data_IF_515029273202
#
_entry.id   IF_515029273202
#
_cell.length_a   1.000
_cell.length_b   1.000
_cell.length_c   1.000
_cell.angle_alpha   90.00
_cell.angle_beta   90.00
_cell.angle_gamma   90.00
#
_symmetry.space_group_name_H-M   'P 1'
#
loop_
_entity.id
_entity.type
_entity.pdbx_description
1 polymer ?
#
# COMPACT_ATOMS: atom_id res chain seq x y z
N UNK A 1 -39.37 32.90 8.56
CA UNK A 1 -39.94 31.27 8.85
C UNK A 1 -38.82 30.90 7.64
N UNK A 2 -37.94 30.09 8.49
CA UNK A 2 -37.23 29.30 6.98
C UNK A 2 -37.91 28.23 6.55
N UNK A 3 -38.01 28.05 5.76
CA UNK A 3 -38.36 26.43 5.41
C UNK A 3 -37.53 25.41 4.95
N UNK A 4 -37.28 24.51 6.10
CA UNK A 4 -36.53 23.48 5.68
C UNK A 4 -36.48 22.80 4.94
N UNK A 5 -35.64 22.76 4.21
CA UNK A 5 -35.10 21.49 3.01
C UNK A 5 -35.37 20.56 3.24
N UNK A 6 -36.19 19.59 2.91
CA UNK A 6 -36.37 18.46 2.94
C UNK A 6 -34.77 17.09 1.95
N UNK A 7 -33.99 18.04 1.60
CA UNK A 7 -33.15 17.17 0.62
C UNK A 7 -32.24 17.00 1.93
N UNK A 8 -31.74 18.50 2.42
CA UNK A 8 -30.90 18.94 3.83
C UNK A 8 -31.47 17.72 4.93
N UNK A 9 -32.31 17.41 5.07
CA UNK A 9 -32.84 16.50 6.01
C UNK A 9 -32.30 14.83 5.40
N UNK A 10 -32.46 14.63 4.41
CA UNK A 10 -32.10 13.14 4.07
C UNK A 10 -30.69 13.29 4.07
N UNK A 11 -29.99 14.01 3.93
CA UNK A 11 -28.20 14.27 3.97
C UNK A 11 -27.80 13.60 5.43
N UNK A 12 -28.42 14.32 6.02
CA UNK A 12 -28.13 14.56 7.66
C UNK A 12 -28.59 13.61 8.37
N UNK A 13 -29.33 12.96 7.66
CA UNK A 13 -29.88 11.34 8.36
C UNK A 13 -28.64 10.53 7.93
N UNK A 14 -28.74 10.17 6.56
CA UNK A 14 -27.25 9.82 5.88
C UNK A 14 -26.31 9.79 6.65
N UNK A 15 -25.52 11.05 6.48
CA UNK A 15 -24.17 10.84 7.57
C UNK A 15 -24.60 10.27 9.14
N UNK A 16 -25.49 10.62 9.87
CA UNK A 16 -25.68 10.26 11.34
C UNK A 16 -25.69 8.68 11.18
N UNK A 17 -26.43 7.85 10.26
CA UNK A 17 -26.75 6.31 9.73
C UNK A 17 -24.83 5.85 9.44
N UNK A 18 -24.15 6.28 8.45
CA UNK A 18 -22.96 5.80 8.06
C UNK A 18 -22.21 6.14 9.40
N UNK A 19 -22.00 7.23 10.40
CA UNK A 19 -21.35 7.24 11.59
C UNK A 19 -21.90 6.19 12.50
N UNK A 20 -23.09 5.76 12.69
CA UNK A 20 -23.53 4.32 13.36
C UNK A 20 -23.24 3.15 12.91
N UNK A 21 -23.05 2.94 11.91
CA UNK A 21 -22.63 1.78 11.05
C UNK A 21 -21.03 1.19 11.24
N UNK A 22 -20.01 2.73 11.19
CA UNK A 22 -19.06 2.65 11.49
C UNK A 22 -18.31 1.92 12.97
N UNK A 23 -19.61 2.21 13.61
CA UNK A 23 -19.63 2.71 15.23
C UNK A 23 -19.99 0.90 15.95
N UNK A 24 -20.52 0.81 14.88
CA UNK A 24 -21.29 -0.68 14.95
C UNK A 24 -20.20 -2.21 14.03
N UNK A 25 -19.39 -1.63 13.65
CA UNK A 25 -18.24 -2.17 12.96
C UNK A 25 -18.91 -2.51 11.14
N UNK A 26 -19.95 -2.34 11.01
CA UNK A 26 -20.69 -2.50 9.43
C UNK A 26 -19.50 -1.11 8.54
N UNK A 27 -18.30 -1.66 8.08
CA UNK A 27 -17.55 -0.79 7.83
C UNK A 27 -17.94 -0.82 6.22
N UNK A 28 -18.32 -1.57 5.38
CA UNK A 28 -18.50 -1.62 4.25
C UNK A 28 -20.19 -1.10 4.13
N UNK A 29 -20.90 -1.07 4.69
CA UNK A 29 -22.24 -0.32 4.68
C UNK A 29 -21.63 1.18 4.83
N UNK A 30 -20.74 1.32 6.06
CA UNK A 30 -20.51 3.08 6.10
C UNK A 30 -19.90 3.42 5.16
N UNK A 31 -19.04 2.77 4.53
CA UNK A 31 -17.82 3.10 3.41
C UNK A 31 -19.28 3.71 2.49
N UNK A 32 -20.07 3.02 2.01
CA UNK A 32 -21.04 3.24 0.55
C UNK A 32 -21.86 4.19 0.78
N UNK A 33 -22.57 4.53 1.91
CA UNK A 33 -23.12 5.80 2.49
C UNK A 33 -22.14 7.01 2.38
N UNK A 34 -21.16 6.98 2.83
CA UNK A 34 -20.38 7.91 2.84
C UNK A 34 -19.52 8.37 1.71
N UNK A 35 -19.52 7.23 0.61
CA UNK A 35 -18.71 7.52 -0.62
C UNK A 35 -19.90 8.32 -1.30
N UNK A 36 -21.50 7.72 -1.56
CA UNK A 36 -22.46 8.09 -2.37
C UNK A 36 -22.72 10.32 -1.69
N UNK A 37 -22.41 10.25 -0.32
CA UNK A 37 -22.61 11.81 -0.20
C UNK A 37 -21.14 12.45 -0.57
N UNK A 38 -19.83 12.09 -0.66
CA UNK A 38 -18.52 12.39 -0.96
C UNK A 38 -18.43 12.92 -2.55
N UNK A 39 -19.10 11.95 -3.18
CA UNK A 39 -19.39 11.89 -4.85
C UNK A 39 -20.92 13.35 -5.06
N UNK A 40 -21.54 13.63 -4.56
CA UNK A 40 -22.53 14.68 -4.35
C UNK A 40 -22.00 16.02 -4.53
N UNK A 41 -21.52 16.19 -5.24
CA UNK A 41 -20.99 17.81 -5.30
C UNK A 41 -22.03 19.10 -4.86
N UNK A 42 -22.89 18.22 -4.67
CA UNK A 42 -24.19 19.48 -4.47
C UNK A 42 -24.50 19.09 -2.19
N UNK A 43 -24.01 18.06 -2.34
CA UNK A 43 -24.14 17.59 -0.97
C UNK A 43 -23.10 19.15 -0.01
N UNK A 44 -24.40 19.21 1.02
CA UNK A 44 -23.51 20.19 2.14
C UNK A 44 -22.24 19.38 3.18
N UNK A 45 -22.72 18.19 3.12
CA UNK A 45 -21.86 17.07 3.99
C UNK A 45 -20.79 16.26 3.26
N UNK A 46 -20.78 17.10 1.57
CA UNK A 46 -19.50 16.27 0.98
C UNK A 46 -18.29 16.23 1.92
N UNK A 47 -17.45 17.11 2.19
CA UNK A 47 -16.32 17.24 3.22
C UNK A 47 -16.47 16.29 4.28
N UNK A 48 -16.96 16.90 5.00
CA UNK A 48 -17.68 16.04 6.41
C UNK A 48 -17.42 13.99 5.93
N UNK A 49 -18.35 13.65 4.77
CA UNK A 49 -18.59 12.75 4.02
C UNK A 49 -17.39 11.96 3.32
N UNK A 50 -16.26 13.07 2.73
CA UNK A 50 -14.75 12.28 2.40
C UNK A 50 -14.17 12.31 3.08
N UNK A 51 -13.66 12.72 5.08
CA UNK A 51 -13.10 12.27 5.63
C UNK A 51 -13.60 11.25 6.72
N UNK A 52 -14.86 11.19 6.66
CA UNK A 52 -15.64 9.93 7.03
C UNK A 52 -15.30 8.69 6.37
N UNK A 53 -15.25 8.75 4.82
CA UNK A 53 -14.50 7.53 3.86
C UNK A 53 -13.03 7.23 4.13
N UNK A 54 -12.31 8.23 4.15
CA UNK A 54 -11.21 7.88 4.28
C UNK A 54 -10.70 7.47 5.71
N UNK A 55 -11.40 7.63 6.80
CA UNK A 55 -11.30 6.97 8.08
C UNK A 55 -12.11 5.76 7.86
N UNK A 56 -13.11 5.02 7.57
CA UNK A 56 -13.76 3.96 7.22
C UNK A 56 -12.37 2.80 6.30
N UNK A 57 -12.14 3.60 5.13
CA UNK A 57 -11.52 2.98 4.52
C UNK A 57 -10.05 2.76 4.85
N UNK A 58 -9.30 3.14 5.33
CA UNK A 58 -7.89 3.04 6.54
C UNK A 58 -8.09 1.86 7.41
N UNK A 59 -9.77 1.53 7.96
CA UNK A 59 -9.86 0.71 9.08
C UNK A 59 -9.74 -0.32 8.18
N UNK A 60 -10.76 -0.77 7.46
CA UNK A 60 -10.86 -1.78 6.23
C UNK A 60 -9.53 -2.33 5.98
N UNK A 61 -8.67 -1.14 5.37
CA UNK A 61 -7.48 -1.78 4.81
C UNK A 61 -6.68 -2.30 5.69
N UNK A 62 -6.29 -1.50 7.18
CA UNK A 62 -5.38 -2.36 8.25
C UNK A 62 -6.09 -3.39 8.18
N UNK A 63 -7.25 -3.62 8.51
CA UNK A 63 -7.42 -5.16 8.63
C UNK A 63 -7.62 -6.09 7.70
N UNK A 64 -7.51 -6.03 6.83
CA UNK A 64 -7.35 -6.64 5.22
C UNK A 64 -5.69 -6.75 5.59
N UNK A 65 -4.78 -5.69 5.62
CA UNK A 65 -3.71 -6.06 5.53
C UNK A 65 -3.24 -7.40 6.78
N UNK A 66 -3.80 -7.17 8.27
CA UNK A 66 -3.79 -7.79 9.09
C UNK A 66 -3.91 -9.50 8.97
N UNK A 67 -4.98 -9.53 8.64
CA UNK A 67 -5.82 -10.93 7.46
C UNK A 67 -4.71 -11.34 6.95
N UNK A 68 -4.16 -10.69 6.14
CA UNK A 68 -3.69 -11.21 4.73
C UNK A 68 -3.94 -11.29 3.69
N UNK A 69 -5.25 -10.25 3.52
CA UNK A 69 -5.63 -9.97 2.21
C UNK A 69 -4.96 -8.47 1.41
N UNK A 70 -3.70 -8.21 1.08
CA UNK A 70 -3.74 -6.80 0.73
C UNK A 70 -4.11 -6.52 -0.39
N UNK A 71 -4.65 -7.44 -1.52
CA UNK A 71 -5.63 -7.83 -3.05
C UNK A 71 -6.88 -7.06 -2.43
N UNK A 72 -7.54 -7.38 -1.49
CA UNK A 72 -8.55 -6.51 -0.97
C UNK A 72 -8.35 -4.82 -0.32
N UNK A 73 -7.71 -4.97 0.16
CA UNK A 73 -6.81 -3.92 1.04
C UNK A 73 -6.35 -2.80 -0.10
N UNK A 74 -5.64 -3.12 -1.65
CA UNK A 74 -5.32 -1.69 -2.55
C UNK A 74 -6.88 -1.46 -2.90
N UNK A 75 -7.67 -2.04 -3.38
CA UNK A 75 -8.78 -1.98 -4.10
C UNK A 75 -9.59 -1.43 -2.78
N UNK A 76 -9.89 -1.60 -1.77
CA UNK A 76 -10.40 -0.14 -0.95
C UNK A 76 -9.73 0.98 -0.84
N UNK A 77 -8.50 0.81 -0.71
CA UNK A 77 -8.13 1.89 -0.73
C UNK A 77 -7.92 3.27 -2.13
N UNK A 78 -8.18 2.07 -3.38
CA UNK A 78 -7.96 2.72 -4.75
C UNK A 78 -9.20 3.45 -4.76
N UNK A 79 -10.43 2.66 -4.42
CA UNK A 79 -11.85 3.25 -4.24
C UNK A 79 -11.97 4.63 -3.74
N UNK A 80 -11.49 4.38 -2.78
CA UNK A 80 -11.44 5.82 -1.82
C UNK A 80 -10.74 6.88 -2.14
N UNK A 81 -9.50 6.65 -2.54
CA UNK A 81 -8.58 7.41 -3.13
C UNK A 81 -9.34 8.15 -4.95
N UNK A 82 -10.28 7.54 -5.11
CA UNK A 82 -10.97 8.25 -6.63
C UNK A 82 -11.74 8.90 -6.26
N UNK A 83 -12.12 9.28 -5.26
CA UNK A 83 -13.25 10.24 -4.56
C UNK A 83 -12.73 11.66 -4.61
N UNK A 84 -12.66 12.57 -5.12
CA UNK A 84 -12.20 13.97 -5.33
C UNK A 84 -12.38 14.19 -3.70
N UNK A 85 -13.54 14.34 -2.93
CA UNK A 85 -13.74 14.91 -1.69
C UNK A 85 -12.26 14.24 -0.47
N UNK A 86 -12.05 12.75 -1.10
CA UNK A 86 -10.96 12.26 -0.07
C UNK A 86 -9.67 12.57 -0.53
N UNK A 87 -9.41 13.02 -1.75
CA UNK A 87 -8.30 13.47 -2.47
C UNK A 87 -7.55 14.90 -1.68
N UNK A 88 -8.70 15.65 -1.80
CA UNK A 88 -8.27 17.33 -0.93
C UNK A 88 -8.21 16.95 0.81
N UNK A 89 -8.24 15.94 1.14
CA UNK A 89 -8.54 15.89 2.67
C UNK A 89 -6.96 15.57 3.06
N UNK A 90 -6.25 15.71 4.38
CA UNK A 90 -4.86 15.63 4.52
C UNK A 90 -4.87 14.42 4.93
N UNK A 91 -5.64 13.41 4.91
CA UNK A 91 -5.36 12.05 5.26
C UNK A 91 -5.09 11.19 4.32
N UNK A 92 -5.22 11.99 2.69
CA UNK A 92 -5.08 11.43 1.56
C UNK A 92 -3.67 10.74 1.58
N UNK A 93 -2.76 11.21 1.63
CA UNK A 93 -1.37 11.03 2.37
C UNK A 93 -1.32 9.23 3.02
N UNK A 94 -1.83 9.46 4.02
CA UNK A 94 -2.14 8.34 4.91
C UNK A 94 -2.64 6.70 4.00
N UNK A 95 -4.38 7.44 3.28
CA UNK A 95 -4.57 5.91 2.67
C UNK A 95 -3.42 5.68 1.43
N UNK A 96 -2.32 6.12 0.76
CA UNK A 96 -1.33 6.70 -0.64
C UNK A 96 0.02 5.45 0.57
N UNK A 97 -0.02 5.56 1.63
CA UNK A 97 1.19 5.59 2.17
C UNK A 97 0.38 3.30 2.71
N UNK A 98 -0.53 3.52 2.95
CA UNK A 98 -1.56 2.18 3.42
C UNK A 98 -1.14 1.68 1.81
N UNK A 99 -2.26 2.28 0.79
CA UNK A 99 -1.75 1.23 -0.59
C UNK A 99 0.05 1.31 -0.94
N UNK A 100 0.78 1.96 -1.05
CA UNK A 100 2.08 1.64 -1.08
C UNK A 100 2.42 0.06 -0.29
N UNK A 101 1.73 -0.15 1.48
CA UNK A 101 2.15 -1.37 1.92
C UNK A 101 1.34 -2.38 1.68
N UNK A 102 0.47 -2.24 1.02
CA UNK A 102 -0.58 -3.17 0.58
C UNK A 102 0.29 -3.91 -1.03
N UNK A 103 0.43 -2.83 -1.80
CA UNK A 103 1.50 -3.13 -2.88
C UNK A 103 3.19 -4.08 -2.99
N UNK A 104 3.11 -3.61 -1.62
CA UNK A 104 4.58 -4.42 -1.15
C UNK A 104 4.58 -5.48 -0.78
N UNK A 105 3.46 -5.86 -0.10
CA UNK A 105 3.12 -7.61 -0.10
C UNK A 105 2.32 -8.47 -1.03
N UNK A 106 1.95 -7.59 -2.18
CA UNK A 106 1.74 -8.28 -3.12
C UNK A 106 2.39 -8.28 -4.07
N UNK A 107 3.83 -7.80 -4.07
CA UNK A 107 5.23 -7.95 -4.95
C UNK A 107 5.86 -9.02 -4.35
N UNK A 108 5.50 -8.85 -3.00
CA UNK A 108 6.43 -9.92 -1.82
C UNK A 108 6.04 -11.62 -2.46
N UNK A 109 4.41 -11.54 -2.79
CA UNK A 109 4.23 -12.84 -2.94
C UNK A 109 4.44 -13.20 -4.36
N UNK A 110 4.23 -12.28 -5.55
CA UNK A 110 4.84 -12.51 -6.54
C UNK A 110 6.20 -13.22 -6.90
N UNK A 111 6.66 -12.41 -5.83
CA UNK A 111 8.48 -12.48 -6.24
C UNK A 111 8.44 -14.46 -5.07
N UNK A 112 8.00 -14.22 -4.26
CA UNK A 112 8.15 -15.62 -3.77
C UNK A 112 7.34 -16.85 -4.48
N UNK A 113 6.61 -16.66 -5.61
CA UNK A 113 6.31 -17.58 -6.53
C UNK A 113 6.72 -17.68 -7.71
N UNK A 114 7.38 -16.58 -8.41
CA UNK A 114 8.83 -16.94 -8.87
C UNK A 114 9.83 -17.30 -8.63
N UNK A 115 10.41 -17.34 -7.11
CA UNK A 115 11.25 -18.56 -6.52
C UNK A 115 10.29 -19.69 -6.72
N UNK A 116 9.41 -19.92 -6.42
CA UNK A 116 9.05 -21.59 -6.39
C UNK A 116 9.31 -21.95 -8.18
N UNK A 117 7.99 -21.33 -8.86
CA UNK A 117 8.75 -21.91 -10.34
C UNK A 117 10.00 -21.81 -10.79
N UNK A 118 10.74 -21.28 -10.26
CA UNK A 118 12.44 -21.38 -10.97
C UNK A 118 13.32 -22.69 -10.29
N UNK A 119 12.30 -23.38 -8.87
CA UNK A 119 12.65 -24.18 -8.91
C UNK A 119 12.83 -25.57 -9.80
N UNK A 120 12.05 -25.77 -11.01
CA UNK A 120 11.74 -26.77 -12.47
C UNK A 120 13.39 -26.89 -13.32
N UNK A 121 13.25 -28.08 -13.43
CA UNK A 121 14.63 -28.24 -14.17
C UNK A 121 14.60 -27.48 -15.72
N UNK A 122 16.25 -26.58 -15.99
CA UNK A 122 15.87 -25.31 -17.02
C UNK A 122 15.43 -24.12 -16.50
N UNK A 123 15.06 -23.73 -14.96
CA UNK A 123 14.73 -22.96 -15.01
C UNK A 123 15.79 -21.40 -15.34
N UNK A 124 15.55 -20.48 -15.53
CA UNK A 124 16.43 -19.27 -15.69
C UNK A 124 17.23 -19.25 -14.23
N UNK A 125 18.18 -19.07 -14.38
CA UNK A 125 18.77 -18.95 -13.00
C UNK A 125 18.86 -17.34 -13.02
N UNK A 126 19.64 -16.52 -13.84
CA UNK A 126 19.05 -14.73 -14.13
C UNK A 126 17.81 -14.34 -13.18
N UNK A 127 16.39 -14.52 -13.54
CA UNK A 127 15.16 -14.39 -13.57
C UNK A 127 14.94 -14.98 -11.72
N UNK A 128 15.54 -16.14 -11.41
CA UNK A 128 15.69 -16.53 -10.04
C UNK A 128 16.62 -15.83 -9.11
N UNK A 129 17.74 -15.52 -9.15
CA UNK A 129 18.26 -14.69 -9.03
C UNK A 129 18.05 -13.67 -8.30
N UNK A 130 17.20 -12.74 -9.24
CA UNK A 130 16.64 -11.21 -9.52
C UNK A 130 15.22 -11.50 -8.51
N UNK A 131 14.60 -12.74 -8.44
CA UNK A 131 13.87 -13.02 -7.59
C UNK A 131 13.88 -12.89 -6.22
N UNK A 132 14.73 -14.39 -6.04
CA UNK A 132 15.51 -13.93 -4.51
C UNK A 132 15.98 -12.32 -4.14
N UNK A 133 16.86 -11.88 -4.91
CA UNK A 133 16.99 -10.48 -4.45
C UNK A 133 16.10 -9.17 -4.22
N UNK A 134 15.28 -9.06 -4.92
CA UNK A 134 13.72 -8.38 -5.11
C UNK A 134 12.89 -8.64 -3.54
N UNK A 135 12.57 -10.41 -3.51
CA UNK A 135 11.79 -10.28 -2.29
C UNK A 135 12.71 -9.84 -0.61
N UNK A 136 14.13 -10.72 -0.52
CA UNK A 136 14.41 -10.64 0.29
C UNK A 136 15.16 -9.13 0.29
N UNK A 137 14.97 -7.92 -0.30
CA UNK A 137 15.08 -6.76 0.04
C UNK A 137 14.02 -6.13 0.02
N UNK A 138 13.06 -6.65 -0.37
CA UNK A 138 11.33 -6.33 0.02
C UNK A 138 11.02 -6.59 1.28
N UNK A 139 10.95 -7.46 2.16
CA UNK A 139 10.57 -8.22 3.28
C UNK A 139 11.15 -7.24 4.40
N UNK A 140 12.29 -6.60 4.22
CA UNK A 140 13.00 -6.04 5.80
C UNK A 140 11.85 -4.72 5.84
N UNK A 141 11.74 -4.12 4.55
CA UNK A 141 10.57 -2.70 4.59
C UNK A 141 8.83 -3.18 5.44
N UNK A 142 8.94 -4.32 5.97
CA UNK A 142 7.88 -5.30 6.22
C UNK A 142 7.73 -5.68 7.58
N UNK A 143 9.01 -5.21 8.06
CA UNK A 143 9.83 -6.16 9.68
C UNK A 143 10.06 -7.48 9.33
N UNK A 144 10.59 -8.03 8.28
CA UNK A 144 10.51 -9.41 7.98
C UNK A 144 12.09 -10.00 7.58
N UNK A 145 12.66 -9.32 9.05
CA UNK A 145 14.33 -9.32 8.52
C UNK A 145 14.83 -11.09 8.38
N UNK A 146 14.07 -11.59 9.70
CA UNK A 146 14.48 -13.65 9.29
C UNK A 146 13.81 -13.92 8.06
N UNK A 147 13.05 -13.56 7.05
CA UNK A 147 12.71 -14.09 6.68
C UNK A 147 13.38 -13.98 5.40
N UNK A 148 13.73 -12.42 4.95
CA UNK A 148 15.03 -11.95 4.26
C UNK A 148 16.20 -12.85 4.33
N UNK A 149 16.60 -12.88 5.53
CA UNK A 149 17.76 -14.14 5.94
C UNK A 149 17.68 -15.35 4.92
N UNK A 150 16.31 -15.80 5.35
CA UNK A 150 16.31 -17.15 4.42
C UNK A 150 16.18 -17.41 3.50
N UNK A 151 15.40 -16.19 2.68
CA UNK A 151 15.78 -16.29 1.20
C UNK A 151 16.94 -15.52 0.73
N UNK A 152 17.65 -15.01 1.29
CA UNK A 152 19.10 -15.01 1.01
C UNK A 152 19.94 -16.09 0.91
N UNK A 153 20.02 -17.01 2.17
CA UNK A 153 20.49 -18.28 2.52
C UNK A 153 20.33 -19.53 1.67
N UNK A 154 18.37 -19.60 1.36
CA UNK A 154 18.20 -20.01 0.09
C UNK A 154 19.13 -20.08 -1.44
N UNK A 155 18.92 -18.97 -1.81
CA UNK A 155 19.80 -18.75 -3.04
C UNK A 155 21.37 -19.11 -3.14
N UNK A 156 21.93 -18.71 -1.81
CA UNK A 156 23.57 -19.11 -1.82
C UNK A 156 23.99 -20.19 -1.63
N UNK A 157 23.11 -21.15 -0.72
CA UNK A 157 22.79 -22.46 -0.96
C UNK A 157 22.79 -23.66 -1.97
N UNK A 158 21.75 -22.75 -2.78
CA UNK A 158 21.36 -23.99 -4.26
C UNK A 158 21.62 -24.47 -4.90
N UNK A 159 21.69 -25.57 -4.80
CA UNK A 159 22.06 -26.93 -5.64
C UNK A 159 22.43 -26.42 -6.97
N UNK A 160 21.79 -25.45 -7.66
CA UNK A 160 22.36 -24.82 -9.06
C UNK A 160 23.33 -24.10 -9.19
N UNK A 161 24.65 -24.50 -9.40
CA UNK A 161 26.01 -23.37 -9.33
C UNK A 161 25.65 -22.05 -9.93
N UNK A 162 24.85 -22.10 -11.06
CA UNK A 162 24.91 -20.77 -11.90
C UNK A 162 23.50 -19.82 -10.81
N UNK A 163 22.80 -20.03 -10.17
CA UNK A 163 21.64 -19.33 -9.73
C UNK A 163 22.30 -18.84 -8.70
N UNK A 164 23.29 -19.59 -7.61
CA UNK A 164 23.94 -19.51 -6.27
C UNK A 164 24.96 -18.25 -6.98
N UNK A 165 25.37 -18.53 -7.54
CA UNK A 165 27.06 -17.51 -8.77
C UNK A 165 25.59 -16.20 -7.93
N UNK A 166 24.89 -15.94 -9.57
CA UNK A 166 23.79 -14.80 -9.69
C UNK A 166 23.62 -14.11 -8.03
N UNK A 167 23.41 -14.73 -7.63
CA UNK A 167 22.56 -14.47 -6.27
C UNK A 167 24.12 -13.87 -5.33
N UNK A 168 25.08 -14.44 -5.14
CA UNK A 168 26.61 -13.78 -4.41
C UNK A 168 26.99 -12.55 -5.16
N UNK A 169 26.56 -12.59 -6.66
CA UNK A 169 26.88 -11.04 -7.37
C UNK A 169 25.83 -10.06 -6.84
N UNK A 170 24.20 -10.33 -6.70
CA UNK A 170 23.49 -9.50 -6.20
C UNK A 170 23.67 -9.13 -4.88
N UNK A 171 23.84 -9.96 -3.68
CA UNK A 171 24.19 -9.31 -2.47
C UNK A 171 25.14 -8.69 -2.39
N UNK A 172 26.06 -8.49 -2.92
CA UNK A 172 27.10 -7.65 -3.26
C UNK A 172 26.92 -6.17 -3.69
N UNK A 173 25.64 -5.91 -4.27
CA UNK A 173 25.00 -4.68 -5.04
C UNK A 173 24.90 -3.80 -3.89
N UNK A 174 25.52 -2.71 -3.39
CA UNK A 174 24.68 -1.29 -2.37
C UNK A 174 23.43 -0.64 -3.89
N UNK A 175 22.47 -0.54 -2.90
CA UNK A 175 21.53 -0.18 -3.80
C UNK A 175 21.04 1.12 -3.29
N UNK A 176 21.93 2.05 -1.90
CA UNK A 176 22.09 3.12 -1.76
C UNK A 176 21.92 4.04 -3.24
N UNK A 177 21.66 4.88 -3.66
CA UNK A 177 21.49 5.75 -4.78
C UNK A 177 22.83 6.46 -4.13
N UNK A 178 23.92 6.63 -5.67
CA UNK A 178 24.77 7.49 -5.89
C UNK A 178 24.39 9.06 -5.57
N UNK A 179 24.55 9.27 -4.23
CA UNK A 179 24.71 10.80 -4.28
C UNK A 179 26.17 11.48 -4.41
N UNK A 180 26.01 11.98 -5.62
CA UNK A 180 27.20 12.72 -5.97
C UNK A 180 27.46 13.66 -5.12
N UNK A 181 28.03 13.42 -4.19
CA UNK A 181 29.11 14.74 -3.61
C UNK A 181 29.17 15.96 -4.32
N UNK A 182 28.22 16.92 -4.64
CA UNK A 182 28.74 18.13 -5.12
C UNK A 182 29.82 19.06 -4.60
N UNK A 183 31.51 18.52 -5.19
CA UNK A 183 32.48 19.85 -4.75
C UNK A 183 32.17 21.21 -4.45
N UNK A 184 32.52 20.95 -3.00
CA UNK A 184 32.29 22.61 -2.44
C UNK A 184 33.32 23.45 -3.35
N UNK A 185 32.70 24.41 -3.69
CA UNK A 185 33.82 25.66 -4.65
C UNK A 185 34.28 26.11 -3.66
N UNK A 186 35.49 26.92 -3.77
CA UNK A 186 36.47 27.22 -2.56
C UNK A 186 35.76 28.84 -2.68
N UNK A 187 35.36 29.17 -1.18
CA UNK A 187 34.94 30.28 -0.79
C UNK A 187 36.11 31.67 -1.53
N UNK A 188 35.69 32.42 -2.25
CA UNK A 188 36.64 33.63 -2.66
C UNK A 188 36.31 34.55 -1.54
N UNK A 189 37.81 34.76 -0.54
CA UNK A 189 37.49 35.58 0.35
C UNK A 189 38.10 37.16 -0.32
N UNK A 190 37.50 38.47 0.36
CA UNK A 190 38.06 39.66 -0.15
C UNK A 190 39.04 40.00 0.03
#
# INVERSE_FOLDING_TARGET
>A
MTAIDPGRLDHAHRLAQAHQLTRSGDLDGAAAIFAELAEDEASPDRTEAGAGLSAVAERMAELLLEEGDPGQAADVLVRALSVDAVADVADAARLRVLLGIAHLELACAEFAAAVEDGRGEGADADTGALAIELLARTLPLRGRDADAETVWRYGLDHPDQALAEQVRLRLGRDVRPAVSATPKSPESTP
#
